data_IF_976091927309
#
_entry.id   IF_976091927309
#
_cell.length_a   1.000
_cell.length_b   1.000
_cell.length_c   1.000
_cell.angle_alpha   90.00
_cell.angle_beta   90.00
_cell.angle_gamma   90.00
#
_symmetry.space_group_name_H-M   'P 1'
#
loop_
_entity.id
_entity.type
_entity.pdbx_description
1 polymer ?
#
# COMPACT_ATOMS: atom_id res chain seq x y z
N UNK A 1 0.89 40.93 15.97
CA UNK A 1 0.98 39.29 16.19
C UNK A 1 2.28 38.74 15.79
N UNK A 2 3.28 38.74 16.51
CA UNK A 2 3.98 38.15 16.43
C UNK A 2 4.01 36.49 16.35
N UNK A 3 4.73 35.84 15.14
CA UNK A 3 4.51 34.24 15.12
C UNK A 3 5.83 33.90 15.62
N UNK A 4 5.58 33.31 16.88
CA UNK A 4 6.80 32.06 17.73
C UNK A 4 6.72 31.39 17.13
N UNK A 5 7.40 30.76 16.71
CA UNK A 5 8.08 29.50 16.01
C UNK A 5 8.80 28.65 17.51
N UNK A 6 7.99 27.67 17.65
CA UNK A 6 8.30 26.51 18.51
C UNK A 6 8.67 25.23 18.11
N UNK A 7 10.37 25.00 18.16
CA UNK A 7 10.95 23.75 17.68
C UNK A 7 9.88 22.39 17.82
N UNK A 8 9.74 22.60 18.92
CA UNK A 8 8.92 20.84 19.20
C UNK A 8 7.61 20.40 18.10
N UNK A 9 6.64 21.62 17.78
CA UNK A 9 5.71 21.28 16.85
C UNK A 9 5.97 20.80 15.70
N UNK A 10 7.19 21.74 14.98
CA UNK A 10 7.88 21.32 14.04
C UNK A 10 8.24 20.06 13.76
N UNK A 11 8.79 19.63 14.85
CA UNK A 11 9.20 18.23 14.72
C UNK A 11 8.15 16.95 14.79
N UNK A 12 7.04 17.76 15.82
CA UNK A 12 5.86 16.70 15.73
C UNK A 12 5.55 16.79 14.73
N UNK A 13 4.77 17.97 13.78
CA UNK A 13 4.40 17.78 12.61
C UNK A 13 5.67 17.33 11.47
N UNK A 14 6.55 16.86 11.87
CA UNK A 14 7.65 16.04 11.01
C UNK A 14 7.27 14.59 11.02
N UNK A 15 7.00 14.32 12.08
CA UNK A 15 6.14 13.30 12.65
C UNK A 15 5.35 12.60 11.96
N UNK A 16 4.22 13.28 12.03
CA UNK A 16 3.04 13.32 11.68
C UNK A 16 3.09 13.25 10.15
N UNK A 17 3.99 14.20 9.67
CA UNK A 17 4.44 13.70 8.42
C UNK A 17 4.59 12.74 7.60
N UNK A 18 5.73 12.25 8.27
CA UNK A 18 6.13 10.85 7.86
C UNK A 18 5.48 9.86 8.22
N UNK A 19 5.01 9.32 9.23
CA UNK A 19 3.96 8.65 9.50
C UNK A 19 2.62 8.66 8.36
N UNK A 20 2.48 9.99 8.03
CA UNK A 20 1.18 9.96 6.69
C UNK A 20 1.62 9.41 5.59
N UNK A 21 3.07 9.92 5.17
CA UNK A 21 3.34 9.35 3.53
C UNK A 21 3.84 7.57 3.96
N UNK A 22 4.20 7.79 5.29
CA UNK A 22 4.27 6.02 5.60
C UNK A 22 3.19 5.27 4.86
N UNK A 23 2.28 5.53 5.43
CA UNK A 23 1.00 5.10 5.71
C UNK A 23 0.19 5.38 4.04
N UNK A 24 0.61 6.01 3.25
CA UNK A 24 -0.06 6.33 1.86
C UNK A 24 0.52 5.67 1.37
N UNK A 25 2.43 5.39 1.13
CA UNK A 25 2.82 4.65 0.38
C UNK A 25 2.49 2.52 0.80
N UNK A 26 2.02 2.75 1.64
CA UNK A 26 1.87 1.26 2.54
C UNK A 26 0.45 0.80 1.60
N UNK A 27 -0.36 2.23 1.51
CA UNK A 27 -1.54 2.12 0.98
C UNK A 27 -1.80 1.75 -0.59
N UNK A 28 -1.05 2.14 -1.10
CA UNK A 28 -0.48 2.73 -2.72
C UNK A 28 0.19 0.90 -3.08
N UNK A 29 1.02 0.98 -2.16
CA UNK A 29 1.59 -0.71 -2.57
C UNK A 29 0.55 -2.06 -2.37
N UNK A 30 -0.13 -1.90 -1.34
CA UNK A 30 -1.36 -3.13 -1.13
C UNK A 30 -2.28 -2.76 -2.33
N UNK A 31 -2.45 -1.46 -3.00
CA UNK A 31 -3.58 -1.81 -3.86
C UNK A 31 -3.11 -2.20 -5.41
N UNK A 32 -1.64 -2.07 -5.17
CA UNK A 32 -0.82 -2.17 -6.75
C UNK A 32 -0.86 -3.46 -7.04
N UNK A 33 -0.44 -4.83 -5.03
CA UNK A 33 -0.51 -6.16 -5.42
C UNK A 33 -2.30 -6.41 -5.72
N UNK A 34 -2.78 -6.00 -5.20
CA UNK A 34 -3.84 -6.65 -5.29
C UNK A 34 -4.74 -5.92 -6.59
N UNK A 35 -3.87 -4.80 -7.41
CA UNK A 35 -4.58 -4.87 -8.84
C UNK A 35 -3.73 -5.70 -9.82
N UNK A 36 -2.53 -5.91 -9.44
CA UNK A 36 -1.57 -7.36 -10.34
C UNK A 36 -1.85 -8.46 -9.91
N UNK A 37 -2.35 -8.92 -8.48
CA UNK A 37 -3.35 -10.36 -8.49
C UNK A 37 -4.51 -10.36 -9.33
N UNK A 38 -5.24 -9.33 -9.54
CA UNK A 38 -6.34 -8.87 -10.32
C UNK A 38 -5.97 -9.27 -11.71
N UNK A 39 -5.19 -9.31 -12.47
CA UNK A 39 -4.34 -8.84 -13.35
C UNK A 39 -4.87 -7.75 -14.17
N UNK A 40 -5.35 -6.64 -13.49
CA UNK A 40 -5.64 -5.36 -14.56
C UNK A 40 -4.51 -4.68 -13.97
N UNK A 41 -3.18 -4.82 -13.55
CA UNK A 41 -2.36 -4.06 -13.67
C UNK A 41 -0.80 -4.97 -14.63
N UNK A 42 -0.99 -6.27 -14.40
CA UNK A 42 -0.26 -7.24 -14.66
C UNK A 42 0.24 -7.10 -16.38
N UNK A 43 0.94 -7.03 -16.83
CA UNK A 43 1.69 -7.34 -18.28
C UNK A 43 1.12 -8.25 -19.22
N UNK A 44 1.05 -9.43 -17.99
CA UNK A 44 0.39 -11.21 -18.73
C UNK A 44 -0.74 -10.95 -18.52
N UNK A 45 -1.80 -9.79 -18.02
CA UNK A 45 -2.79 -9.93 -17.81
C UNK A 45 -3.93 -10.66 -17.02
N UNK A 46 -5.08 -11.62 -17.01
CA UNK A 46 -5.03 -12.76 -16.57
C UNK A 46 -4.83 -13.83 -16.16
N UNK A 47 -3.52 -14.23 -16.68
CA UNK A 47 -2.78 -15.19 -16.75
C UNK A 47 -2.04 -14.81 -15.11
N UNK A 48 -1.78 -14.02 -14.52
CA UNK A 48 -1.00 -13.69 -13.12
C UNK A 48 -2.15 -14.21 -11.92
N UNK A 49 -3.78 -13.26 -12.32
CA UNK A 49 -4.27 -13.72 -11.63
C UNK A 49 -5.14 -15.18 -11.59
N UNK A 50 -4.97 -16.17 -12.38
CA UNK A 50 -5.11 -17.46 -12.28
C UNK A 50 -4.30 -18.35 -11.81
N UNK A 51 -2.57 -17.81 -12.46
CA UNK A 51 -1.42 -18.26 -11.58
C UNK A 51 -1.61 -18.10 -9.90
N UNK A 52 -1.76 -16.93 -9.09
CA UNK A 52 -2.20 -16.16 -7.78
C UNK A 52 -3.28 -17.29 -7.25
N UNK A 53 -4.33 -17.34 -8.10
CA UNK A 53 -5.53 -17.90 -7.56
C UNK A 53 -5.13 -19.73 -7.33
N UNK A 54 -4.55 -20.11 -8.35
CA UNK A 54 -4.08 -21.39 -7.94
C UNK A 54 -2.99 -21.94 -7.06
N UNK A 55 -1.91 -20.95 -6.45
CA UNK A 55 -1.52 -20.79 -5.78
C UNK A 55 -1.44 -20.93 -4.15
N UNK A 56 -2.75 -19.75 -3.96
CA UNK A 56 -3.58 -19.89 -3.09
C UNK A 56 -4.34 -21.28 -2.73
N UNK A 57 -5.16 -22.11 -3.79
CA UNK A 57 -5.84 -23.21 -3.67
C UNK A 57 -4.35 -24.36 -3.24
N UNK A 58 -2.96 -24.36 -4.02
CA UNK A 58 -2.04 -24.92 -3.87
C UNK A 58 -1.53 -24.65 -1.77
N UNK A 59 -1.48 -23.77 -1.64
CA UNK A 59 -1.51 -23.47 -0.11
C UNK A 59 -2.34 -23.94 1.29
N UNK A 60 -4.20 -24.39 0.41
CA UNK A 60 -4.76 -24.32 1.37
C UNK A 60 -5.88 -23.23 1.78
N UNK A 61 -5.57 -21.80 1.04
CA UNK A 61 -5.95 -20.86 1.37
C UNK A 61 -7.56 -20.81 0.80
N UNK A 62 -8.54 -19.75 1.86
CA UNK A 62 -9.84 -20.13 0.82
C UNK A 62 -9.82 -18.79 -0.21
N UNK A 63 -10.42 -18.86 -1.61
CA UNK A 63 -10.22 -18.23 -1.99
C UNK A 63 -11.93 -17.65 -2.65
N UNK A 64 -13.04 -17.82 -2.05
CA UNK A 64 -13.70 -17.21 -2.32
C UNK A 64 -14.88 -16.58 -0.78
#
# INVERSE_FOLDING_TARGET
MTLVHSPDRAIESLGIALVAVGVVLVALLTLYLVGFDQGAISRSGMYMHELMHDGRHLLGLPCH
#
